data_IF_877552705579
#
_entry.id   IF_877552705579
#
_cell.length_a   1.000
_cell.length_b   1.000
_cell.length_c   1.000
_cell.angle_alpha   90.00
_cell.angle_beta   90.00
_cell.angle_gamma   90.00
#
_symmetry.space_group_name_H-M   'P 1'
#
loop_
_entity.id
_entity.type
_entity.pdbx_description
1 polymer ?
#
# COMPACT_ATOMS: atom_id res chain seq x y z
N UNK A 1 -12.48 -3.95 0.82
CA UNK A 1 -12.94 -3.88 -0.52
C UNK A 1 -12.71 -3.77 -1.73
N UNK A 2 -13.33 -4.34 -2.75
CA UNK A 2 -12.72 -4.86 -4.01
C UNK A 2 -12.62 -3.76 -5.53
N UNK A 3 -11.18 -3.30 -5.55
CA UNK A 3 -11.22 -2.57 -6.58
C UNK A 3 -12.41 -2.65 -7.78
N UNK A 4 -11.75 -4.17 -8.09
CA UNK A 4 -12.43 -4.65 -9.15
C UNK A 4 -14.08 -4.90 -9.59
N UNK A 5 -14.94 -4.46 -7.78
CA UNK A 5 -16.35 -4.49 -7.58
C UNK A 5 -16.68 -2.91 -7.97
N UNK A 6 -15.81 -1.73 -8.05
CA UNK A 6 -16.26 -0.54 -8.21
C UNK A 6 -15.33 -0.25 -9.76
N UNK A 7 -14.57 -0.80 -9.89
CA UNK A 7 -14.21 -0.27 -11.39
C UNK A 7 -13.58 -1.42 -12.26
N UNK A 8 -14.39 -2.24 -12.59
CA UNK A 8 -14.50 -3.64 -13.36
C UNK A 8 -12.84 -4.10 -14.22
N UNK A 9 -12.72 -2.94 -15.31
CA UNK A 9 -11.27 -2.66 -16.14
C UNK A 9 -10.47 -1.52 -15.45
N UNK A 10 -10.39 -0.79 -14.19
CA UNK A 10 -10.31 0.27 -13.58
C UNK A 10 -10.52 1.85 -14.01
N UNK A 11 -10.55 1.95 -15.82
CA UNK A 11 -10.39 2.84 -16.64
C UNK A 11 -12.03 3.11 -16.78
N UNK A 12 -13.00 3.06 -16.32
CA UNK A 12 -14.50 3.63 -16.44
C UNK A 12 -14.42 4.95 -15.80
N UNK A 13 -15.29 6.05 -16.73
CA UNK A 13 -15.37 6.70 -16.67
C UNK A 13 -16.32 7.67 -14.95
N UNK A 14 -17.03 6.48 -15.08
CA UNK A 14 -18.65 6.08 -13.39
C UNK A 14 -17.90 5.06 -12.94
N UNK A 15 -18.42 4.64 -11.53
CA UNK A 15 -18.15 3.56 -10.74
C UNK A 15 -19.36 2.63 -11.22
N UNK A 16 -19.05 1.20 -10.71
CA UNK A 16 -20.18 0.29 -11.15
C UNK A 16 -21.03 0.93 -9.62
N UNK A 17 -21.93 0.76 -9.87
CA UNK A 17 -23.42 1.53 -8.65
C UNK A 17 -23.73 0.33 -8.19
N UNK A 18 -23.90 -0.87 -8.56
CA UNK A 18 -24.11 -1.96 -7.79
C UNK A 18 -22.99 -2.65 -6.70
N UNK A 19 -22.03 -1.94 -6.91
CA UNK A 19 -20.77 -2.10 -6.08
C UNK A 19 -20.58 -1.30 -5.34
N UNK A 20 -21.02 -0.21 -5.41
CA UNK A 20 -20.65 0.87 -4.70
C UNK A 20 -21.89 0.13 -3.51
N UNK A 21 -23.84 0.00 -3.83
CA UNK A 21 -24.09 -0.65 -3.25
C UNK A 21 -24.26 -1.47 -2.47
N UNK A 22 -23.69 -2.54 -2.55
CA UNK A 22 -23.10 -3.80 -2.07
C UNK A 22 -22.20 -3.40 -0.92
N UNK A 23 -21.01 -2.68 -0.65
CA UNK A 23 -20.67 -2.29 0.13
C UNK A 23 -21.23 -1.31 1.26
N UNK A 24 -22.61 -0.39 0.58
CA UNK A 24 -23.40 0.82 1.63
C UNK A 24 -23.63 -0.14 2.52
N UNK A 25 -24.31 -1.30 1.67
CA UNK A 25 -25.12 -2.46 2.31
C UNK A 25 -24.87 -3.23 3.74
N UNK A 26 -23.52 -3.61 3.28
CA UNK A 26 -22.34 -4.04 4.43
C UNK A 26 -22.14 -3.22 5.50
N UNK A 27 -21.64 -2.24 5.57
CA UNK A 27 -20.88 -1.27 6.27
C UNK A 27 -22.20 -0.59 6.99
N UNK A 28 -23.50 -0.18 6.71
CA UNK A 28 -25.20 0.09 7.26
C UNK A 28 -25.11 -1.01 8.30
N UNK A 29 -25.23 -2.38 7.50
CA UNK A 29 -25.40 -3.24 9.02
C UNK A 29 -24.44 -3.42 9.86
N UNK A 30 -22.78 -3.19 9.48
CA UNK A 30 -22.31 -3.44 10.52
C UNK A 30 -22.35 -2.74 11.57
N UNK A 31 -23.27 -1.30 11.26
CA UNK A 31 -22.75 -0.11 12.20
C UNK A 31 -24.20 -0.24 12.87
N UNK A 32 -25.20 -1.00 12.12
CA UNK A 32 -26.38 -1.03 12.83
C UNK A 32 -26.42 -2.20 13.85
N UNK A 33 -25.35 -2.57 13.76
CA UNK A 33 -24.61 -4.24 14.72
C UNK A 33 -23.96 -3.53 15.81
N UNK A 34 -23.71 -2.45 15.93
CA UNK A 34 -22.55 -1.57 16.89
C UNK A 34 -21.44 -1.81 16.73
N UNK A 35 -20.89 -2.59 15.10
CA UNK A 35 -19.73 -2.62 14.39
C UNK A 35 -19.30 -1.81 13.91
N UNK A 36 -17.94 -1.04 14.21
CA UNK A 36 -17.23 -0.25 13.38
C UNK A 36 -16.17 -0.95 12.51
N UNK A 37 -16.31 -0.84 10.99
CA UNK A 37 -16.06 -1.06 9.86
C UNK A 37 -14.32 -0.75 9.87
N UNK A 38 -13.48 -1.09 10.10
CA UNK A 38 -11.86 -0.89 9.34
C UNK A 38 -11.46 -1.58 8.29
N UNK A 39 -11.46 -0.88 6.65
CA UNK A 39 -11.72 -1.47 5.71
C UNK A 39 -10.30 -0.87 4.80
N UNK A 40 -9.87 -2.17 4.24
CA UNK A 40 -8.44 -2.31 3.70
C UNK A 40 -9.24 -1.37 1.86
N UNK A 41 -8.45 -0.53 1.44
CA UNK A 41 -8.83 -0.33 0.42
C UNK A 41 -8.25 -1.18 -0.90
N UNK A 42 -7.05 -1.62 -0.89
CA UNK A 42 -6.32 -2.52 -1.99
C UNK A 42 -6.40 -4.15 -0.89
N UNK A 43 -6.53 -5.41 -1.48
CA UNK A 43 -6.18 -6.31 -1.17
C UNK A 43 -5.95 -7.42 -1.77
N UNK A 44 -4.73 -7.09 -3.14
CA UNK A 44 -4.29 -7.98 -3.64
C UNK A 44 -5.21 -7.84 -5.05
N UNK A 45 -6.39 -7.16 -5.29
CA UNK A 45 -7.46 -6.90 -6.22
C UNK A 45 -7.50 -6.21 -7.49
N UNK A 46 -6.25 -6.09 -8.20
CA UNK A 46 -6.27 -4.70 -9.12
C UNK A 46 -6.41 -5.59 -9.91
N UNK A 47 -7.52 -4.45 -10.85
CA UNK A 47 -8.55 -5.12 -11.69
C UNK A 47 -7.62 -5.67 -12.82
N UNK A 48 -7.95 -7.03 -13.48
CA UNK A 48 -6.83 -7.55 -14.07
C UNK A 48 -6.88 -6.65 -15.56
N UNK A 49 -7.47 -5.91 -16.44
CA UNK A 49 -7.15 -5.42 -17.01
C UNK A 49 -6.66 -3.89 -17.05
N UNK A 50 -6.08 -3.96 -15.98
CA UNK A 50 -5.14 -2.62 -15.42
C UNK A 50 -3.43 -3.48 -16.15
N UNK A 51 -3.55 -4.74 -15.11
CA UNK A 51 -2.70 -5.54 -14.97
C UNK A 51 -2.11 -5.95 -16.73
N UNK A 52 -2.98 -6.50 -17.07
CA UNK A 52 -2.70 -6.79 -18.84
C UNK A 52 -2.57 -5.93 -18.89
N UNK A 53 -2.26 -4.73 -18.80
CA UNK A 53 -2.71 -3.61 -20.37
C UNK A 53 -1.30 -2.93 -19.70
N UNK A 54 -0.89 -2.51 -18.54
CA UNK A 54 0.61 -1.29 -17.86
C UNK A 54 1.01 -2.73 -16.97
N UNK A 55 1.17 -3.82 -17.05
CA UNK A 55 2.21 -4.41 -15.69
C UNK A 55 1.67 -4.57 -14.51
N UNK A 56 1.82 -5.32 -13.83
CA UNK A 56 1.20 -4.85 -12.45
C UNK A 56 2.01 -3.87 -11.37
N UNK A 57 1.77 -2.67 -10.86
CA UNK A 57 2.42 -1.27 -10.43
C UNK A 57 3.57 -1.31 -11.29
N UNK A 58 3.93 -1.25 -12.59
CA UNK A 58 4.96 -0.86 -12.84
C UNK A 58 5.27 0.28 -13.68
N UNK A 59 3.43 1.05 -14.15
CA UNK A 59 3.00 2.20 -14.27
C UNK A 59 2.46 2.93 -13.98
N UNK A 60 3.71 4.38 -13.71
CA UNK A 60 2.90 5.35 -12.86
C UNK A 60 1.49 5.54 -12.97
N UNK A 61 0.74 5.29 -13.94
CA UNK A 61 -0.64 5.58 -14.25
C UNK A 61 -1.61 4.87 -13.07
N UNK A 62 -0.98 3.68 -12.47
CA UNK A 62 -1.44 2.95 -11.21
C UNK A 62 -1.83 4.07 -10.25
N UNK A 63 -0.77 5.47 -10.01
CA UNK A 63 -0.96 6.44 -9.14
C UNK A 63 -2.51 6.93 -9.51
N UNK A 64 -2.72 7.63 -10.89
CA UNK A 64 -3.94 8.26 -10.95
C UNK A 64 -5.44 7.76 -11.02
N UNK A 65 -5.07 5.85 -11.55
CA UNK A 65 -5.86 5.45 -11.27
C UNK A 65 -6.64 5.03 -9.90
N UNK A 66 -5.54 4.64 -8.69
CA UNK A 66 -5.93 4.39 -7.82
C UNK A 66 -6.52 5.68 -6.89
N UNK A 67 -5.75 7.17 -7.36
CA UNK A 67 -6.62 8.28 -6.74
C UNK A 67 -8.14 8.45 -7.04
N UNK A 68 -8.45 8.03 -8.00
CA UNK A 68 -9.34 7.99 -8.97
C UNK A 68 -10.54 7.28 -7.75
N UNK A 69 -10.06 6.19 -7.50
CA UNK A 69 -11.09 4.81 -6.62
C UNK A 69 -10.93 4.60 -5.47
N UNK A 70 -9.70 6.05 -4.84
CA UNK A 70 -10.21 6.16 -3.40
C UNK A 70 -10.82 7.20 -3.39
N UNK A 71 -11.27 8.46 -3.57
CA UNK A 71 -11.65 9.40 -3.98
C UNK A 71 -13.44 9.24 -4.45
N UNK A 72 -13.47 7.76 -4.94
CA UNK A 72 -14.87 7.39 -5.08
C UNK A 72 -15.49 6.65 -3.80
N UNK A 73 -14.48 5.97 -3.10
CA UNK A 73 -15.08 5.31 -1.74
C UNK A 73 -14.87 6.34 -0.85
N UNK A 74 -13.99 7.03 -0.65
CA UNK A 74 -14.39 7.84 0.46
C UNK A 74 -15.83 9.12 0.34
N UNK A 75 -15.64 9.39 -0.41
CA UNK A 75 -16.71 10.15 -1.16
C UNK A 75 -18.04 9.50 -0.57
N UNK A 76 -17.67 7.99 -1.00
CA UNK A 76 -19.15 7.28 -1.41
C UNK A 76 -19.85 6.84 0.02
N UNK A 77 -18.57 6.45 1.18
CA UNK A 77 -19.30 5.56 2.34
C UNK A 77 -18.68 6.75 3.38
N UNK A 78 -18.54 7.95 3.26
CA UNK A 78 -18.39 9.23 4.36
C UNK A 78 -19.99 9.26 4.84
N UNK A 79 -19.11 8.92 6.42
CA UNK A 79 -20.35 8.78 7.71
C UNK A 79 -20.37 7.46 8.05
N UNK A 80 -19.89 6.37 7.00
CA UNK A 80 -20.34 4.98 7.50
C UNK A 80 -19.13 4.34 8.07
N UNK A 81 -17.84 5.07 7.33
CA UNK A 81 -16.56 4.29 7.37
C UNK A 81 -15.76 5.18 8.34
N UNK A 82 -14.90 5.10 9.26
CA UNK A 82 -13.80 6.10 9.57
C UNK A 82 -12.76 5.60 9.90
N UNK A 83 -12.36 4.49 9.33
CA UNK A 83 -10.90 3.56 9.87
C UNK A 83 -10.57 2.98 8.37
N UNK A 84 -9.46 3.28 7.84
CA UNK A 84 -9.01 3.04 6.64
C UNK A 84 -7.71 2.34 6.64
N UNK A 85 -6.94 1.53 5.71
CA UNK A 85 -5.78 0.69 5.62
C UNK A 85 -5.48 1.25 4.07
N UNK A 86 -4.82 1.76 3.72
CA UNK A 86 -4.48 1.71 1.85
C UNK A 86 -4.55 0.62 1.34
N UNK A 87 -2.92 0.32 2.02
CA UNK A 87 -2.80 -1.38 0.74
C UNK A 87 -2.54 -2.55 1.74
N UNK A 88 -2.99 -3.49 1.34
CA UNK A 88 -2.66 -4.76 2.92
C UNK A 88 -1.53 -5.87 2.56
N UNK A 89 -0.71 -5.36 3.30
CA UNK A 89 0.62 -6.26 3.38
C UNK A 89 1.83 -5.86 2.54
N UNK A 90 1.54 -4.28 2.17
CA UNK A 90 2.67 -3.67 0.85
C UNK A 90 3.89 -4.83 0.99
N UNK A 91 4.46 -4.53 1.91
CA UNK A 91 5.99 -5.37 2.14
C UNK A 91 6.11 -6.74 1.52
N UNK A 92 4.45 -7.27 1.02
CA UNK A 92 4.80 -8.64 0.41
C UNK A 92 5.37 -8.53 -1.00
N UNK A 93 5.57 -7.31 -1.36
CA UNK A 93 6.06 -7.25 -2.63
C UNK A 93 7.32 -7.51 -2.84
N UNK A 94 7.98 -7.24 -1.80
CA UNK A 94 9.49 -7.76 -1.69
C UNK A 94 9.76 -8.80 -0.68
N UNK A 95 8.85 -9.53 0.15
CA UNK A 95 9.04 -10.74 1.17
C UNK A 95 8.79 -11.90 0.04
N UNK A 96 7.78 -11.99 -1.22
CA UNK A 96 7.27 -13.02 -1.94
C UNK A 96 8.39 -13.26 -2.95
N UNK A 97 9.51 -12.18 -2.91
CA UNK A 97 10.48 -12.58 -3.85
C UNK A 97 11.10 -13.70 -3.46
N UNK A 98 11.56 -14.75 -4.84
CA UNK A 98 12.48 -15.87 -4.26
C UNK A 98 13.50 -15.73 -3.97
N UNK A 99 14.54 -16.46 -3.39
CA UNK A 99 15.86 -16.46 -2.38
C UNK A 99 16.91 -15.87 -3.44
N UNK A 100 16.88 -16.22 -4.41
CA UNK A 100 17.43 -16.58 -6.23
C UNK A 100 16.97 -15.63 -6.92
N UNK A 101 16.06 -14.45 -6.56
CA UNK A 101 15.47 -12.73 -7.27
C UNK A 101 16.90 -12.48 -8.05
N UNK A 102 16.38 -12.29 -9.57
CA UNK A 102 17.37 -11.39 -10.16
C UNK A 102 17.38 -9.95 -9.56
N UNK A 103 18.69 -9.26 -10.13
CA UNK A 103 18.48 -7.65 -9.79
C UNK A 103 17.75 -6.88 -10.43
N UNK A 104 17.06 -7.28 -11.90
CA UNK A 104 15.84 -6.94 -12.50
C UNK A 104 14.61 -7.24 -11.60
N UNK A 105 14.90 -8.32 -10.87
CA UNK A 105 13.18 -8.62 -10.42
C UNK A 105 13.29 -8.05 -9.14
N UNK A 106 14.45 -7.51 -8.02
CA UNK A 106 14.51 -6.57 -7.43
C UNK A 106 14.34 -5.16 -7.81
N UNK A 107 14.70 -4.75 -8.93
CA UNK A 107 14.58 -3.50 -9.24
C UNK A 107 13.09 -3.53 -9.90
N UNK A 108 12.26 -3.92 -10.07
CA UNK A 108 11.37 -4.19 -10.55
C UNK A 108 10.16 -3.84 -9.05
N UNK A 109 10.22 -4.62 -8.50
CA UNK A 109 9.56 -4.87 -6.75
C UNK A 109 9.89 -4.14 -6.06
N UNK A 110 10.98 -3.23 -6.09
CA UNK A 110 11.32 -1.88 -5.23
C UNK A 110 10.31 -0.03 -6.48
N UNK A 111 10.66 -0.74 -7.69
CA UNK A 111 10.04 0.38 -8.60
C UNK A 111 7.84 0.06 -7.65
N UNK A 112 7.29 -0.91 -7.77
CA UNK A 112 6.49 -1.22 -7.60
C UNK A 112 5.78 -0.65 -6.11
N UNK A 113 6.76 -0.99 -5.35
CA UNK A 113 6.51 -0.36 -4.20
C UNK A 113 6.94 1.32 -4.21
N UNK A 114 7.67 1.74 -4.73
CA UNK A 114 7.85 3.11 -4.74
C UNK A 114 6.56 4.28 -5.16
N UNK A 115 5.24 3.22 -6.35
CA UNK A 115 4.15 3.88 -6.82
C UNK A 115 3.39 3.33 -5.72
N UNK A 116 3.39 2.48 -5.52
CA UNK A 116 2.02 2.04 -4.40
C UNK A 116 2.35 3.08 -2.94
N UNK A 117 3.85 3.23 -2.79
CA UNK A 117 4.02 4.59 -1.07
C UNK A 117 3.30 5.80 -1.98
N UNK A 118 3.89 6.27 -3.12
CA UNK A 118 2.80 7.39 -3.43
C UNK A 118 1.56 7.35 -3.59
N UNK A 119 1.19 6.49 -4.38
CA UNK A 119 -0.49 6.18 -4.38
C UNK A 119 -1.34 6.10 -2.62
N UNK A 120 -0.52 5.45 -1.89
CA UNK A 120 -0.50 5.34 -0.25
C UNK A 120 -0.72 6.72 0.13
N UNK A 121 0.38 7.75 0.17
CA UNK A 121 0.44 8.80 0.40
C UNK A 121 -0.89 9.76 -0.32
N UNK A 122 -0.88 9.45 -1.63
CA UNK A 122 -2.15 10.52 -2.23
C UNK A 122 -3.48 9.94 -1.45
N UNK A 123 -3.52 8.83 -1.18
CA UNK A 123 -5.10 8.28 -0.43
C UNK A 123 -5.48 9.02 1.34
N UNK A 124 -3.90 9.02 1.30
CA UNK A 124 -3.83 10.23 3.06
C UNK A 124 -4.64 11.10 2.62
N UNK A 125 -4.25 12.02 1.97
CA UNK A 125 -4.47 13.30 1.57
C UNK A 125 -5.82 13.73 1.05
N UNK A 126 -6.07 12.57 -0.11
CA UNK A 126 -7.32 12.80 -0.61
C UNK A 126 -8.71 12.33 0.84
N UNK A 127 -8.22 11.71 1.83
CA UNK A 127 -9.10 10.61 2.51
C UNK A 127 -9.21 12.08 3.31
N UNK A 128 -8.24 12.53 4.18
CA UNK A 128 -8.35 13.84 5.22
C UNK A 128 -9.26 15.04 4.42
N UNK A 129 -8.68 15.79 2.89
CA UNK A 129 -9.53 16.63 2.84
C UNK A 129 -11.19 15.99 2.16
N UNK A 130 -11.63 15.44 1.94
CA UNK A 130 -12.88 14.37 1.82
C UNK A 130 -13.58 14.59 3.25
N UNK A 131 -12.67 13.78 4.28
CA UNK A 131 -13.28 13.80 5.86
C UNK A 131 -12.27 14.05 7.02
N UNK A 132 -12.08 15.15 7.46
CA UNK A 132 -10.77 15.16 8.10
C UNK A 132 -11.05 14.00 9.49
N UNK A 133 -12.32 13.73 10.26
CA UNK A 133 -12.33 12.34 10.77
C UNK A 133 -12.12 11.03 10.44
N UNK A 134 -11.37 10.85 8.89
CA UNK A 134 -10.81 9.54 8.70
C UNK A 134 -9.28 9.43 9.06
N UNK A 135 -9.60 8.30 10.02
CA UNK A 135 -8.34 7.22 10.40
C UNK A 135 -7.62 6.75 9.17
N UNK A 136 -6.76 7.22 8.67
CA UNK A 136 -6.42 5.78 7.35
C UNK A 136 -4.39 5.61 7.83
N UNK A 137 -4.73 4.44 7.84
CA UNK A 137 -3.55 3.62 8.04
C UNK A 137 -2.56 2.46 6.84
N UNK A 138 -1.97 2.33 7.35
CA UNK A 138 -1.32 1.12 6.74
C UNK A 138 -1.37 -0.28 7.38
N UNK A 139 -0.98 -1.36 6.49
CA UNK A 139 -1.05 -3.08 6.98
C UNK A 139 0.37 -3.43 6.66
N UNK A 140 0.81 -4.28 7.17
CA UNK A 140 2.32 -4.73 6.72
C UNK A 140 2.34 -6.19 7.22
N UNK A 141 2.57 -7.32 6.73
CA UNK A 141 3.40 -8.66 6.88
C UNK A 141 3.82 -8.84 8.03
N UNK A 142 3.77 -9.01 9.01
CA UNK A 142 4.44 -8.90 9.94
C UNK A 142 5.25 -10.24 10.67
N UNK A 143 6.99 -10.47 10.37
CA UNK A 143 6.90 -11.91 11.39
C UNK A 143 8.23 -10.89 11.98
N UNK A 144 7.83 -10.79 13.27
CA UNK A 144 9.31 -10.42 14.17
C UNK A 144 10.29 -11.37 14.41
N UNK A 145 11.26 -11.23 14.19
CA UNK A 145 12.56 -12.04 13.83
C UNK A 145 13.51 -11.53 15.26
N UNK A 146 14.20 -12.75 15.53
CA UNK A 146 15.15 -12.48 16.95
C UNK A 146 16.27 -12.86 16.56
N UNK A 147 17.55 -12.75 16.91
CA UNK A 147 18.60 -13.41 16.71
C UNK A 147 18.95 -15.02 17.20
N UNK A 148 19.73 -15.73 16.33
CA UNK A 148 19.91 -16.95 16.59
C UNK A 148 20.48 -17.08 18.31
N UNK A 149 21.38 -16.18 18.22
CA UNK A 149 22.45 -16.48 19.32
C UNK A 149 23.16 -14.64 19.62
N UNK A 150 23.59 -14.28 20.73
CA UNK A 150 24.03 -13.13 20.97
C UNK A 150 25.19 -13.05 20.36
N UNK A 151 25.75 -13.65 19.56
CA UNK A 151 26.79 -13.46 18.10
C UNK A 151 26.60 -12.03 17.88
N UNK A 152 27.39 -11.14 17.51
CA UNK A 152 27.22 -10.14 16.64
C UNK A 152 26.82 -9.85 15.12
N UNK A 153 27.55 -11.40 14.71
CA UNK A 153 26.74 -11.26 13.14
C UNK A 153 25.17 -11.64 13.30
N UNK A 154 24.86 -12.82 14.51
CA UNK A 154 22.93 -13.09 14.61
C UNK A 154 22.66 -11.76 14.96
N UNK A 155 23.24 -10.79 15.87
CA UNK A 155 22.44 -9.84 15.57
C UNK A 155 22.26 -8.55 14.93
N UNK A 156 23.74 -8.69 13.82
CA UNK A 156 23.35 -8.17 12.66
C UNK A 156 22.71 -8.62 11.72
N UNK A 157 22.77 -9.72 11.25
CA UNK A 157 21.50 -10.12 10.29
C UNK A 157 20.29 -10.09 10.59
N UNK A 158 19.67 -10.20 12.06
CA UNK A 158 18.43 -10.37 12.37
C UNK A 158 17.97 -8.65 12.20
N UNK A 159 19.33 -7.87 12.34
CA UNK A 159 18.79 -6.54 12.19
C UNK A 159 18.89 -5.79 11.02
N UNK A 160 19.07 -6.76 9.90
CA UNK A 160 19.53 -6.16 8.38
C UNK A 160 18.12 -6.98 7.41
N UNK A 161 18.02 -8.16 8.30
CA UNK A 161 16.28 -9.11 7.70
C UNK A 161 15.23 -8.25 8.31
N UNK A 162 15.01 -7.62 9.54
CA UNK A 162 13.79 -6.73 9.81
C UNK A 162 14.04 -5.24 9.29
N UNK A 163 15.37 -4.78 8.67
CA UNK A 163 15.25 -3.57 8.12
C UNK A 163 14.90 -3.99 6.88
N UNK A 164 14.77 -4.60 5.82
CA UNK A 164 14.61 -5.14 4.51
C UNK A 164 13.23 -5.53 4.98
N UNK A 165 12.47 -6.73 5.10
CA UNK A 165 11.19 -6.94 5.53
C UNK A 165 10.45 -6.72 6.26
N UNK A 166 10.78 -5.80 6.67
CA UNK A 166 8.99 -4.70 7.63
C UNK A 166 9.41 -3.73 7.36
N UNK A 167 10.97 -3.08 8.31
CA UNK A 167 11.29 -1.54 8.87
C UNK A 167 11.11 -0.63 6.96
N UNK A 168 11.59 -0.77 6.06
CA UNK A 168 11.70 -0.14 5.50
C UNK A 168 10.35 0.52 4.32
N UNK A 169 9.21 -0.83 4.79
CA UNK A 169 8.22 -0.21 4.53
C UNK A 169 7.62 0.51 5.32
N UNK A 170 7.35 0.27 6.50
CA UNK A 170 7.34 0.71 7.89
C UNK A 170 7.30 2.11 8.29
N UNK A 171 8.10 2.35 7.54
CA UNK A 171 9.10 3.84 7.69
C UNK A 171 8.26 4.97 6.93
N UNK A 172 9.12 4.55 5.48
CA UNK A 172 8.03 5.02 4.49
C UNK A 172 6.50 5.71 4.51
N UNK A 173 5.95 4.50 5.15
CA UNK A 173 4.68 4.36 5.22
C UNK A 173 4.58 5.65 6.62
N UNK A 174 5.36 5.81 7.67
CA UNK A 174 5.07 6.12 8.82
C UNK A 174 5.95 7.84 8.56
N UNK A 175 7.01 7.66 8.23
CA UNK A 175 7.57 8.91 8.58
C UNK A 175 8.10 9.82 6.84
N UNK A 176 7.10 9.47 5.93
CA UNK A 176 7.11 9.72 4.74
C UNK A 176 8.52 9.79 3.58
N UNK A 177 9.22 9.30 4.44
CA UNK A 177 10.61 9.46 3.82
C UNK A 177 11.61 7.74 4.05
N UNK A 178 12.13 7.69 2.77
CA UNK A 178 13.21 6.56 2.70
C UNK A 178 13.96 6.68 4.21
N UNK A 179 14.05 5.33 4.77
CA UNK A 179 15.02 5.42 5.97
C UNK A 179 16.26 5.01 5.36
N UNK A 180 17.33 5.76 6.14
CA UNK A 180 18.62 6.07 6.06
C UNK A 180 19.51 4.60 5.35
N UNK A 181 18.87 3.64 6.16
CA UNK A 181 19.26 2.25 5.22
C UNK A 181 19.00 1.41 4.36
N UNK A 182 17.80 2.45 3.47
CA UNK A 182 17.14 2.22 2.00
C UNK A 182 18.45 1.95 0.77
N UNK A 183 19.27 2.96 1.31
CA UNK A 183 20.74 2.97 0.36
C UNK A 183 21.06 1.67 0.66
N UNK A 184 21.87 1.24 1.43
CA UNK A 184 22.32 0.04 1.79
C UNK A 184 21.31 -1.30 0.68
N UNK A 185 20.18 -1.35 1.35
CA UNK A 185 19.45 -1.93 0.62
C UNK A 185 19.57 -2.27 -0.83
N UNK A 186 19.51 -0.81 -1.52
CA UNK A 186 19.33 -0.68 -3.05
C UNK A 186 20.72 -1.35 -3.52
N UNK A 187 22.00 -0.99 -2.57
CA UNK A 187 23.27 -1.46 -2.93
C UNK A 187 23.42 -2.77 -3.39
N UNK A 188 22.94 -3.43 -2.34
CA UNK A 188 23.23 -5.15 -2.22
C UNK A 188 21.94 -5.40 -3.11
N UNK A 189 21.42 -4.98 -3.65
CA UNK A 189 20.34 -5.63 -5.03
C UNK A 189 20.21 -4.95 -6.18
N UNK A 190 21.66 -4.15 -6.44
CA UNK A 190 21.98 -3.79 -7.46
C UNK A 190 20.64 -2.56 -8.10
N UNK A 191 20.07 -1.92 -6.90
CA UNK A 191 18.81 -1.12 -7.48
C UNK A 191 19.59 -0.03 -7.94
N UNK A 192 19.91 0.57 -9.16
CA UNK A 192 20.05 1.67 -9.60
C UNK A 192 19.51 2.80 -10.16
N UNK A 193 18.06 2.47 -10.63
CA UNK A 193 17.12 3.65 -11.54
C UNK A 193 16.22 3.49 -11.15
N UNK A 194 15.95 3.65 -10.36
CA UNK A 194 13.98 4.40 -9.17
C UNK A 194 13.54 5.39 -9.73
N UNK A 195 12.16 5.45 -10.37
CA UNK A 195 11.81 6.29 -10.47
C UNK A 195 11.19 7.24 -9.52
N UNK A 196 11.88 7.88 -8.56
CA UNK A 196 11.24 8.77 -7.57
C UNK A 196 11.07 10.02 -7.54
N UNK A 197 10.62 10.56 -8.93
CA UNK A 197 9.77 11.84 -8.67
C UNK A 197 9.44 12.94 -8.12
N UNK A 198 8.27 11.64 -7.43
CA UNK A 198 7.37 12.33 -6.24
C UNK A 198 7.75 11.95 -5.20
N UNK A 199 7.63 12.93 -4.08
CA UNK A 199 7.89 12.68 -2.63
C UNK A 199 6.50 11.75 -2.01
N UNK A 200 6.86 10.65 -0.88
CA UNK A 200 6.45 10.01 -0.73
C UNK A 200 5.83 10.72 0.70
N UNK A 201 5.67 12.09 0.55
CA UNK A 201 5.71 12.96 2.01
C UNK A 201 4.50 13.00 2.66
N UNK A 202 3.35 12.23 2.38
CA UNK A 202 1.99 12.46 3.08
C UNK A 202 2.31 11.02 4.30
N UNK A 203 2.49 11.34 5.11
CA UNK A 203 2.27 10.47 6.56
C UNK A 203 1.00 9.99 6.72
N UNK A 204 1.14 8.67 7.34
CA UNK A 204 -0.05 8.00 7.83
C UNK A 204 -0.50 9.11 9.29
N UNK A 205 0.89 8.85 9.48
CA UNK A 205 0.56 10.02 11.53
C UNK A 205 0.76 11.52 11.43
N UNK A 206 -0.15 11.61 10.18
CA UNK A 206 -0.44 13.30 10.67
C UNK A 206 -1.98 13.31 10.30
N UNK A 207 -2.56 12.83 11.35
CA UNK A 207 -3.92 12.21 12.27
C UNK A 207 -4.14 13.27 13.31
#
# INVERSE_FOLDING_TARGET
ISWSRIYPTGEEEKPNQAGLDFYRNVFTELRNAGIEPLVSIWHFDTPLALEEKYGDWLDRKYIALYEKYVTTIFNEYKGLVKYWLTFNEINNTINFLPDNASDEAYQEAYQHLHYQFVASARAVQIGHEIDPENKIGCMLAGAITYPHTCDPKDMLLNQQTMEENFWYCGDVQCFGAYPPFAKRIWKEHNITDLDITEAVSYTHLRA
#
